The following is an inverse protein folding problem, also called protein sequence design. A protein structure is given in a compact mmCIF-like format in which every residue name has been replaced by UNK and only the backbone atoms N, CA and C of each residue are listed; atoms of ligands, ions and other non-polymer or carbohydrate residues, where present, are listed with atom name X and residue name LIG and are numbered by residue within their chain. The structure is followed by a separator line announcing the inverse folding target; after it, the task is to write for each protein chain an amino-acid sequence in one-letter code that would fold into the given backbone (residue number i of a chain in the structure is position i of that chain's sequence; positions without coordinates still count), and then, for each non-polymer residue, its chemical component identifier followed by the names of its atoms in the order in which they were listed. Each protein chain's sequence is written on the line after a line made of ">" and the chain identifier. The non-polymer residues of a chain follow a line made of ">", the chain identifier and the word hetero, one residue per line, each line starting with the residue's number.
data_IF_688343697319
#
_entry.id   IF_688343697319
#
_cell.length_a   1.000
_cell.length_b   1.000
_cell.length_c   1.000
_cell.angle_alpha   90.00
_cell.angle_beta   90.00
_cell.angle_gamma   90.00
#
_symmetry.space_group_name_H-M   'P 1'
#
loop_
_entity.id
_entity.type
_entity.pdbx_description
1 polymer ?
#
# COMPACT_ATOMS: atom_id res chain seq x y z
N UNK A 1 -8.42 14.22 -0.52
CA UNK A 1 -6.71 13.71 -0.20
C UNK A 1 -6.36 12.59 -0.51
N UNK A 2 -5.30 12.62 -1.49
CA UNK A 2 -5.04 11.15 -1.62
C UNK A 2 -3.68 10.34 -0.47
N UNK A 3 -4.13 9.23 -0.38
CA UNK A 3 -2.49 8.65 0.11
C UNK A 3 -1.33 8.58 -0.47
N UNK A 4 -0.58 9.55 0.47
CA UNK A 4 0.65 10.14 -0.17
C UNK A 4 1.26 10.33 1.38
N UNK A 5 2.78 10.28 1.33
CA UNK A 5 3.82 10.53 2.56
C UNK A 5 3.27 11.55 2.92
N UNK A 6 3.16 12.30 4.04
CA UNK A 6 3.11 13.24 5.13
C UNK A 6 4.50 13.62 5.49
N UNK A 7 5.31 14.66 4.66
CA UNK A 7 6.03 14.91 5.75
C UNK A 7 5.98 15.43 7.00
N UNK A 8 7.02 14.71 8.25
CA UNK A 8 6.81 14.56 9.68
C UNK A 8 8.07 14.02 10.16
N UNK A 9 7.84 14.69 11.60
CA UNK A 9 9.02 14.05 12.47
C UNK A 9 8.83 13.19 13.72
N UNK A 10 7.56 12.44 13.33
CA UNK A 10 7.15 11.39 14.28
C UNK A 10 8.14 9.92 14.64
N UNK A 11 8.10 9.43 15.86
CA UNK A 11 9.00 8.49 15.65
C UNK A 11 9.13 6.88 14.64
N UNK A 12 7.93 7.07 14.43
CA UNK A 12 7.72 6.31 12.73
C UNK A 12 8.68 6.55 11.77
N UNK A 13 8.40 8.02 11.24
CA UNK A 13 9.02 8.61 10.28
C UNK A 13 10.63 8.54 10.28
N UNK A 14 10.95 8.05 11.17
CA UNK A 14 12.61 8.31 11.77
C UNK A 14 13.03 6.62 11.89
N UNK A 15 12.08 5.75 11.78
CA UNK A 15 12.37 4.49 11.38
C UNK A 15 12.85 3.70 10.28
N UNK A 16 13.61 2.85 10.51
CA UNK A 16 14.03 2.18 8.73
C UNK A 16 13.27 1.73 8.37
N UNK A 17 12.97 1.52 6.70
CA UNK A 17 11.64 1.33 6.26
C UNK A 17 11.22 -0.17 6.17
N UNK A 18 12.21 -1.06 6.03
CA UNK A 18 13.04 -2.42 6.48
C UNK A 18 12.16 -2.70 8.29
N UNK A 19 12.28 -1.76 9.34
CA UNK A 19 11.95 -2.59 10.50
C UNK A 19 10.29 -2.19 10.49
N UNK A 20 9.47 -1.08 9.54
CA UNK A 20 8.48 -0.95 9.73
C UNK A 20 7.31 -1.94 8.40
N UNK A 21 8.12 -2.50 7.58
CA UNK A 21 7.91 -3.69 6.83
C UNK A 21 7.58 -4.80 7.38
N UNK A 22 8.38 -4.87 8.74
CA UNK A 22 8.67 -6.19 9.47
C UNK A 22 7.29 -6.19 10.36
N UNK A 23 7.76 -5.17 11.01
CA UNK A 23 6.80 -4.86 12.12
C UNK A 23 4.75 -4.96 11.36
N UNK A 24 4.41 -4.25 9.97
CA UNK A 24 4.11 -4.63 8.92
C UNK A 24 3.23 -6.46 8.78
N UNK A 25 4.14 -7.08 8.32
CA UNK A 25 3.91 -8.15 7.80
C UNK A 25 4.13 -9.34 9.26
N UNK A 26 4.59 -8.61 9.98
CA UNK A 26 4.63 -9.78 11.46
C UNK A 26 3.30 -9.15 11.95
N UNK A 27 2.33 -7.88 11.74
CA UNK A 27 1.16 -7.72 12.63
C UNK A 27 0.40 -8.61 11.54
N UNK A 28 0.41 -8.54 10.36
CA UNK A 28 -0.57 -9.35 9.17
C UNK A 28 -0.73 -10.86 9.93
N UNK A 29 0.40 -11.48 9.92
CA UNK A 29 0.55 -13.11 10.21
C UNK A 29 -0.14 -12.79 11.88
N UNK A 30 0.40 -12.35 12.64
CA UNK A 30 -0.11 -12.56 13.68
C UNK A 30 -1.47 -12.17 14.13
N UNK A 31 -2.17 -11.06 13.08
CA UNK A 31 -3.25 -10.68 12.95
C UNK A 31 -4.32 -12.03 12.13
N UNK A 32 -3.80 -12.74 11.40
CA UNK A 32 -4.44 -14.34 10.75
C UNK A 32 -4.20 -15.10 11.48
N UNK A 33 -3.56 -15.84 12.83
CA UNK A 33 -3.01 -16.77 13.43
C UNK A 33 -4.22 -16.28 15.04
N UNK A 34 -4.13 -15.04 15.16
CA UNK A 34 -4.54 -14.82 16.46
C UNK A 34 -6.31 -14.56 16.14
N UNK A 35 -7.15 -15.25 16.00
CA UNK A 35 -8.56 -15.04 15.67
C UNK A 35 -9.42 -14.51 16.74
N UNK A 36 -9.29 -14.73 18.13
CA UNK A 36 -9.69 -14.88 19.04
C UNK A 36 -9.47 -13.37 19.54
N UNK A 37 -11.25 -13.31 20.28
CA UNK A 37 -11.74 -11.86 20.46
C UNK A 37 -10.62 -11.44 21.95
N UNK A 38 -9.80 -11.97 22.39
CA UNK A 38 -8.53 -11.31 22.98
C UNK A 38 -7.34 -10.89 22.62
N UNK A 39 -6.56 -11.75 21.56
CA UNK A 39 -5.75 -11.76 20.61
C UNK A 39 -6.12 -10.23 19.56
N UNK A 40 -7.41 -10.18 19.16
CA UNK A 40 -8.28 -9.12 18.90
C UNK A 40 -7.64 -7.46 19.09
N UNK A 41 -8.24 -7.88 20.77
CA UNK A 41 -7.90 -6.61 21.70
C UNK A 41 -6.52 -5.76 21.64
N UNK A 42 -5.92 -7.15 22.05
CA UNK A 42 -4.26 -7.06 22.08
C UNK A 42 -3.94 -6.26 20.93
N UNK A 43 -4.41 -6.62 19.12
CA UNK A 43 -3.80 -6.16 18.05
C UNK A 43 -4.32 -4.70 17.90
N UNK A 44 -5.39 -4.68 18.20
CA UNK A 44 -6.28 -3.63 18.40
C UNK A 44 -5.18 -2.18 19.09
N UNK A 45 -4.78 -2.44 20.69
CA UNK A 45 -4.02 -1.90 20.90
C UNK A 45 -2.76 -1.35 20.40
N UNK A 46 -1.91 -2.34 19.91
CA UNK A 46 -1.13 -2.29 19.07
C UNK A 46 -1.03 -1.49 17.61
N UNK A 47 -1.92 -1.68 17.30
CA UNK A 47 -2.71 -0.77 16.09
C UNK A 47 -2.91 0.59 15.85
N UNK A 48 -3.32 0.74 17.45
CA UNK A 48 -3.33 2.42 17.84
C UNK A 48 -2.63 2.72 17.84
N UNK A 49 -1.46 2.11 18.56
CA UNK A 49 0.10 2.18 19.05
C UNK A 49 0.70 2.86 17.67
N UNK A 50 0.68 2.19 16.72
CA UNK A 50 1.66 2.11 15.41
C UNK A 50 1.11 3.15 15.24
N UNK A 51 -0.39 3.86 14.66
CA UNK A 51 -0.64 5.00 14.21
C UNK A 51 -0.38 6.10 14.98
N UNK A 52 -0.88 6.50 16.16
CA UNK A 52 -0.36 7.28 17.00
C UNK A 52 1.47 7.18 16.94
N UNK A 53 2.11 6.29 16.99
CA UNK A 53 3.64 6.66 16.68
C UNK A 53 4.02 7.15 15.43
N UNK A 54 2.90 6.83 14.45
CA UNK A 54 3.18 7.88 12.82
C UNK A 54 2.60 9.03 12.95
N UNK A 55 2.16 9.30 14.00
CA UNK A 55 1.49 11.01 14.10
C UNK A 55 0.11 11.10 13.48
N UNK A 56 -0.34 9.80 13.30
CA UNK A 56 -1.67 9.32 12.54
C UNK A 56 -2.78 9.76 13.54
N UNK A 57 -4.10 9.99 13.07
CA UNK A 57 -4.93 10.40 13.54
C UNK A 57 -6.34 9.79 12.77
N UNK A 58 -7.54 9.64 13.23
CA UNK A 58 -8.90 9.07 12.42
C UNK A 58 -9.23 9.91 10.87
N UNK A 59 -8.61 10.95 11.02
CA UNK A 59 -8.30 11.14 9.97
C UNK A 59 -8.04 10.55 8.50
N UNK A 60 -7.20 9.92 8.99
CA UNK A 60 -5.98 9.25 7.95
C UNK A 60 -6.95 7.80 7.88
N UNK A 61 -7.92 7.69 8.57
CA UNK A 61 -8.67 6.36 8.26
C UNK A 61 -9.72 6.60 7.09
N UNK A 62 -10.48 7.69 7.54
CA UNK A 62 -11.15 8.71 5.97
C UNK A 62 -10.47 8.33 4.66
N UNK A 63 -9.50 8.35 4.62
CA UNK A 63 -9.26 8.02 3.02
C UNK A 63 -9.26 6.48 2.88
N UNK A 64 -9.90 5.48 3.78
CA UNK A 64 -10.15 3.92 3.62
C UNK A 64 -11.71 4.03 3.38
N UNK A 65 -12.56 4.86 3.50
CA UNK A 65 -14.02 5.13 3.45
C UNK A 65 -14.79 4.40 2.55
N UNK A 66 -14.22 3.77 1.07
CA UNK A 66 -14.64 3.06 0.56
C UNK A 66 -14.54 1.21 1.08
N UNK A 67 -13.60 1.50 1.82
CA UNK A 67 -13.57 0.16 2.47
C UNK A 67 -14.21 -0.48 3.64
N UNK A 68 -14.99 1.13 4.02
CA UNK A 68 -15.67 0.45 5.19
C UNK A 68 -17.22 0.35 5.23
N UNK A 69 -17.43 0.59 3.73
CA UNK A 69 -18.87 0.14 3.52
C UNK A 69 -19.11 -1.47 3.22
N UNK A 70 -17.64 -2.30 2.38
CA UNK A 70 -17.65 -3.49 2.15
C UNK A 70 -17.35 -4.26 3.65
N UNK A 71 -16.60 -3.57 4.34
CA UNK A 71 -16.48 -4.08 5.87
C UNK A 71 -17.62 -4.25 6.76
N UNK A 72 -18.30 -3.36 6.52
CA UNK A 72 -19.90 -3.30 7.49
C UNK A 72 -20.86 -4.27 6.74
N UNK A 73 -20.88 -4.64 5.53
CA UNK A 73 -21.74 -5.33 4.99
C UNK A 73 -21.41 -6.42 4.75
N UNK A 74 -20.48 -7.27 4.70
CA UNK A 74 -20.33 -8.34 4.23
C UNK A 74 -20.41 -9.15 5.60
N UNK A 75 -20.36 -8.91 6.70
CA UNK A 75 -20.81 -9.82 8.10
C UNK A 75 -22.48 -10.15 7.75
N UNK A 76 -23.11 -8.80 7.30
CA UNK A 76 -24.26 -8.87 7.31
C UNK A 76 -24.71 -9.66 6.37
N UNK A 77 -24.00 -9.88 4.87
CA UNK A 77 -24.97 -10.76 3.85
C UNK A 77 -24.07 -12.42 4.34
N UNK A 78 -23.40 -12.21 4.83
CA UNK A 78 -22.98 -13.72 5.70
C UNK A 78 -23.80 -14.33 6.52
N UNK A 79 -24.39 -13.63 7.14
CA UNK A 79 -25.09 -14.03 8.50
C UNK A 79 -26.46 -13.80 7.54
N UNK A 80 -26.84 -13.29 6.12
CA UNK A 80 -28.37 -13.85 5.59
C UNK A 80 -27.81 -15.07 4.87
N UNK A 81 -29.36 -16.26 5.18
CA UNK A 81 -29.63 -17.18 4.32
C UNK A 81 -30.31 -17.19 4.19
N UNK A 82 -30.78 -17.79 2.51
CA UNK A 82 -31.87 -18.22 1.98
C UNK A 82 -32.34 -19.54 2.27
N UNK A 83 -33.56 -19.57 3.81
CA UNK A 83 -34.05 -20.16 4.75
C UNK A 83 -34.01 -20.13 5.76
N UNK A 84 -35.43 -20.36 6.76
CA UNK A 84 -34.87 -20.67 8.56
C UNK A 84 -33.98 -21.31 8.57
N UNK A 85 -33.05 -20.50 9.99
CA UNK A 85 -33.14 -19.34 10.30
C UNK A 85 -32.57 -18.36 8.88
N UNK A 86 -33.41 -17.25 8.90
CA UNK A 86 -33.20 -16.29 7.91
C UNK A 86 -31.71 -15.71 8.19
N UNK A 87 -31.53 -15.34 9.55
CA UNK A 87 -30.62 -14.72 9.55
C UNK A 87 -29.35 -16.14 10.92
N UNK A 88 -28.47 -16.41 10.38
CA UNK A 88 -27.55 -17.09 11.35
C UNK A 88 -26.10 -15.92 12.06
N UNK A 89 -26.65 -16.30 13.59
CA UNK A 89 -25.57 -15.31 14.58
C UNK A 89 -24.09 -15.57 14.29
N UNK A 90 -23.89 -17.11 14.37
CA UNK A 90 -22.59 -17.44 14.08
C UNK A 90 -21.92 -17.02 13.03
N UNK A 91 -22.76 -17.49 11.58
CA UNK A 91 -21.96 -16.69 10.43
C UNK A 91 -21.72 -15.40 10.64
N UNK A 92 -22.32 -14.73 11.11
CA UNK A 92 -22.82 -13.11 11.14
C UNK A 92 -21.06 -12.68 12.03
N UNK A 93 -21.16 -13.48 13.51
CA UNK A 93 -19.66 -13.27 14.13
C UNK A 93 -18.78 -13.66 13.60
N UNK A 94 -18.21 -14.60 12.78
CA UNK A 94 -17.09 -15.01 12.56
C UNK A 94 -17.16 -14.11 11.20
N UNK A 95 -17.51 -13.69 10.65
CA UNK A 95 -17.52 -13.02 9.42
C UNK A 95 -17.36 -11.34 9.98
N UNK A 96 -17.85 -11.22 11.14
CA UNK A 96 -17.76 -9.75 11.51
C UNK A 96 -16.15 -9.93 12.10
N UNK A 97 -15.57 -10.54 12.78
CA UNK A 97 -14.86 -10.89 13.67
C UNK A 97 -13.30 -10.88 12.05
N UNK A 98 -13.49 -11.58 10.65
CA UNK A 98 -12.64 -11.22 9.68
C UNK A 98 -12.75 -10.17 9.52
N UNK A 99 -13.79 -9.15 9.29
CA UNK A 99 -13.81 -7.73 8.35
C UNK A 99 -13.07 -7.07 10.15
N UNK A 100 -13.37 -7.01 11.04
CA UNK A 100 -12.27 -6.28 12.02
C UNK A 100 -11.05 -6.67 12.15
N UNK A 101 -10.33 -8.14 11.96
CA UNK A 101 -9.10 -8.17 11.19
C UNK A 101 -8.68 -7.19 9.94
N UNK A 102 -9.65 -7.27 9.24
CA UNK A 102 -9.24 -6.46 7.65
C UNK A 102 -8.95 -5.04 8.13
N UNK A 103 -9.89 -4.73 8.87
CA UNK A 103 -9.92 -3.36 9.41
C UNK A 103 -8.64 -3.04 10.35
N UNK A 104 -8.46 -3.47 11.48
CA UNK A 104 -7.16 -4.06 12.23
C UNK A 104 -5.41 -3.50 11.12
N UNK A 105 -5.45 -4.36 10.16
CA UNK A 105 -4.73 -4.08 9.11
C UNK A 105 -4.19 -3.02 8.32
N UNK A 106 -5.78 -2.66 8.04
CA UNK A 106 -6.27 -1.12 7.41
C UNK A 106 -5.22 0.10 8.26
N UNK A 107 -5.41 -0.18 9.69
CA UNK A 107 -5.07 1.08 10.67
C UNK A 107 -3.59 0.95 10.46
N UNK A 108 -2.80 -0.17 10.47
CA UNK A 108 -1.31 0.12 10.46
C UNK A 108 -0.86 0.08 9.31
N UNK A 109 -1.73 -0.37 7.90
CA UNK A 109 -1.23 0.29 6.68
C UNK A 109 -1.62 1.60 6.39
N UNK A 110 -2.31 2.17 7.25
CA UNK A 110 -2.51 3.88 7.12
C UNK A 110 -1.26 4.37 7.62
N UNK A 111 -0.62 4.05 8.85
CA UNK A 111 0.38 4.59 9.46
C UNK A 111 1.85 3.96 9.09
N UNK A 112 1.87 3.17 8.07
CA UNK A 112 3.12 2.89 6.81
C UNK A 112 2.78 3.55 6.02
N UNK A 113 1.91 4.11 5.23
CA UNK A 113 1.73 4.65 4.02
C UNK A 113 2.11 6.22 4.44
N UNK A 114 1.57 6.98 5.48
CA UNK A 114 1.66 8.04 5.82
C UNK A 114 3.43 8.34 6.32
N UNK A 115 3.87 7.32 7.15
CA UNK A 115 4.98 7.83 7.82
C UNK A 115 6.66 6.77 6.69
N UNK A 116 6.13 6.25 5.56
CA UNK A 116 6.76 5.82 4.65
C UNK A 116 7.05 6.56 3.41
N UNK A 117 7.60 7.03 2.92
CA UNK A 117 8.08 7.42 1.54
C UNK A 117 7.80 6.47 0.83
N UNK A 118 7.41 6.20 -0.69
CA UNK A 118 7.48 5.64 -1.50
C UNK A 118 8.80 4.34 -2.13
N UNK A 119 9.84 5.79 -1.95
CA UNK A 119 10.82 5.61 -2.24
C UNK A 119 12.00 4.86 -1.62
N UNK A 120 11.38 4.66 -0.14
CA UNK A 120 11.77 4.07 0.80
C UNK A 120 11.45 2.50 1.22
N UNK A 121 10.27 2.40 0.63
CA UNK A 121 9.85 1.01 0.86
C UNK A 121 10.20 0.35 -0.56
N UNK A 122 10.71 0.95 -2.00
CA UNK A 122 11.57 0.46 -2.60
C UNK A 122 12.84 0.22 -2.43
N UNK A 123 13.33 0.84 -1.88
CA UNK A 123 14.69 0.91 -1.29
C UNK A 123 14.65 -0.57 -0.29
N UNK A 124 13.90 -0.59 0.22
CA UNK A 124 13.66 -2.27 0.93
C UNK A 124 13.31 -3.45 0.31
N UNK A 125 12.69 -3.04 -0.91
CA UNK A 125 11.91 -4.14 -1.64
C UNK A 125 13.31 -4.93 -2.39
N UNK A 126 14.08 -4.10 -2.99
CA UNK A 126 15.10 -4.21 -3.49
C UNK A 126 16.23 -4.74 -2.60
N UNK A 127 16.40 -4.64 -1.69
CA UNK A 127 17.69 -5.22 -0.50
C UNK A 127 16.85 -7.04 -0.15
N UNK A 128 15.69 -6.55 -0.26
CA UNK A 128 14.96 -8.06 0.24
C UNK A 128 15.06 -9.10 -0.97
N UNK A 129 14.94 -8.49 -2.28
CA UNK A 129 15.37 -9.60 -3.20
C UNK A 129 17.00 -9.30 -3.42
N UNK A 130 17.84 -10.06 -3.20
CA UNK A 130 19.58 -10.65 -3.64
C UNK A 130 19.69 -10.51 -5.17
N UNK A 131 20.45 -10.48 -5.62
CA UNK A 131 20.75 -10.34 -6.66
C UNK A 131 20.41 -9.30 -8.35
N UNK A 132 20.50 -9.92 -9.25
CA UNK A 132 20.78 -9.16 -10.46
C UNK A 132 18.67 -8.58 -10.63
N UNK A 133 17.69 -9.60 -9.86
CA UNK A 133 16.40 -9.65 -10.03
C UNK A 133 15.96 -8.25 -9.09
N UNK A 134 16.96 -8.04 -7.96
CA UNK A 134 16.88 -7.03 -7.20
C UNK A 134 16.74 -5.57 -7.41
N UNK A 135 17.91 -5.68 -8.18
CA UNK A 135 18.48 -4.53 -9.73
C UNK A 135 17.40 -4.02 -10.46
N UNK A 136 16.75 -5.24 -10.84
CA UNK A 136 15.93 -4.87 -12.21
C UNK A 136 14.86 -4.05 -11.45
N UNK A 137 14.01 -5.20 -10.18
CA UNK A 137 13.10 -4.59 -9.39
C UNK A 137 13.63 -3.30 -9.10
N UNK A 138 14.50 -2.36 -8.51
CA UNK A 138 14.63 -1.39 -8.39
C UNK A 138 14.47 -0.19 -9.15
N UNK A 139 15.49 -0.55 -10.39
CA UNK A 139 15.23 0.85 -11.28
C UNK A 139 13.59 0.73 -11.67
N UNK A 140 12.77 -0.50 -12.35
CA UNK A 140 11.88 -0.40 -12.87
C UNK A 140 10.69 0.16 -11.71
N UNK A 141 10.87 -0.07 -10.42
CA UNK A 141 9.85 0.93 -9.60
C UNK A 141 10.91 2.61 -9.18
N UNK A 142 11.59 2.70 -9.69
CA UNK A 142 12.48 4.34 -10.10
C UNK A 142 11.37 4.64 -11.00
N UNK A 143 11.14 4.57 -11.87
CA UNK A 143 10.99 5.23 -13.37
C UNK A 143 9.94 4.81 -13.11
N UNK A 144 8.56 3.50 -13.07
CA UNK A 144 7.18 4.11 -12.62
C UNK A 144 6.79 5.12 -11.78
N UNK A 145 8.05 5.34 -10.42
CA UNK A 145 7.45 6.52 -9.37
C UNK A 145 7.49 7.67 -10.03
N UNK A 146 8.79 7.85 -11.29
CA UNK A 146 9.03 8.88 -12.19
C UNK A 146 8.41 9.16 -12.94
N UNK A 147 8.13 8.54 -13.66
CA UNK A 147 6.90 8.84 -14.88
C UNK A 147 5.53 8.60 -14.46
N UNK A 148 4.91 7.38 -13.51
CA UNK A 148 3.27 7.94 -13.26
C UNK A 148 3.00 9.56 -12.91
N UNK A 149 3.47 10.24 -12.40
CA UNK A 149 3.14 12.02 -12.40
C UNK A 149 2.64 12.38 -13.45
N UNK A 150 3.89 12.24 -15.06
CA UNK A 150 3.77 13.05 -16.08
C UNK A 150 2.83 12.10 -17.21
N UNK A 151 2.98 10.56 -16.94
CA UNK A 151 1.55 9.76 -17.41
C UNK A 151 0.61 10.36 -17.01
N UNK A 152 0.27 10.91 -15.71
CA UNK A 152 -1.47 11.41 -15.51
C UNK A 152 -1.14 12.44 -15.60
N UNK A 153 -0.20 13.79 -15.68
CA UNK A 153 -0.24 15.14 -16.80
C UNK A 153 -0.59 14.49 -18.13
N UNK A 154 0.31 14.14 -18.78
CA UNK A 154 0.00 13.63 -20.30
C UNK A 154 -2.07 13.31 -20.58
N UNK A 155 -2.16 12.36 -19.53
CA UNK A 155 -3.75 12.30 -19.78
C UNK A 155 -4.58 13.19 -19.29
N UNK A 156 -4.48 13.56 -18.39
CA UNK A 156 -5.13 15.00 -18.03
C UNK A 156 -5.02 16.47 -19.15
N UNK A 157 -4.22 16.08 -20.13
CA UNK A 157 -3.75 17.26 -20.46
C UNK A 157 -4.71 16.67 -22.21
N UNK A 158 -4.41 15.09 -22.33
CA UNK A 158 -5.08 14.81 -23.51
C UNK A 158 -6.92 14.84 -23.62
N UNK A 159 -7.16 14.65 -22.39
CA UNK A 159 -8.49 14.79 -21.53
C UNK A 159 -9.48 16.36 -22.07
N UNK A 160 -7.86 16.82 -21.63
CA UNK A 160 -8.81 18.60 -21.63
C UNK A 160 -8.71 19.13 -23.65
N UNK A 161 -7.57 18.54 -24.48
CA UNK A 161 -7.92 18.32 -25.51
C UNK A 161 -8.99 18.00 -26.12
N UNK A 162 -9.74 16.49 -25.70
CA UNK A 162 -10.72 16.23 -26.10
C UNK A 162 -11.93 16.77 -26.08
N UNK A 163 -11.88 17.51 -25.03
CA UNK A 163 -12.76 18.01 -24.11
C UNK A 163 -13.26 19.43 -25.04
N UNK A 164 -12.37 20.35 -25.60
CA UNK A 164 -12.18 21.48 -26.19
C UNK A 164 -12.36 21.25 -27.99
N UNK A 165 -12.09 19.98 -28.61
CA UNK A 165 -12.08 19.66 -29.92
C UNK A 165 -14.20 19.31 -29.96
N UNK A 166 -14.42 19.09 -28.83
CA UNK A 166 -16.03 19.16 -28.64
C UNK A 166 -16.22 17.86 -28.44
N UNK A 167 -15.02 16.94 -28.11
CA UNK A 167 -15.54 15.30 -27.12
C UNK A 167 -17.08 15.53 -26.27
N UNK A 168 -17.51 16.32 -26.01
CA UNK A 168 -18.78 16.16 -24.72
C UNK A 168 -19.72 15.25 -25.86
N UNK A 169 -20.16 15.46 -27.10
CA UNK A 169 -20.91 15.25 -28.23
C UNK A 169 -20.16 13.59 -28.34
N UNK A 170 -19.23 12.59 -27.94
CA UNK A 170 -18.16 11.42 -28.32
C UNK A 170 -18.90 10.48 -27.25
N UNK A 171 -19.39 9.25 -27.64
CA UNK A 171 -19.83 8.53 -26.46
C UNK A 171 -18.59 8.16 -25.79
N UNK A 172 -18.72 7.56 -24.84
CA UNK A 172 -17.84 7.52 -23.66
C UNK A 172 -16.48 6.68 -24.27
N UNK A 173 -16.95 5.49 -24.83
CA UNK A 173 -15.95 4.97 -25.04
C UNK A 173 -14.87 5.44 -26.02
N UNK A 174 -15.41 5.73 -27.01
CA UNK A 174 -14.80 6.91 -27.85
C UNK A 174 -13.87 7.63 -27.18
N UNK A 175 -14.14 8.68 -26.42
CA UNK A 175 -13.63 9.50 -25.18
C UNK A 175 -12.26 8.50 -24.82
N UNK A 176 -12.30 7.76 -24.39
CA UNK A 176 -11.64 7.09 -23.40
C UNK A 176 -10.94 6.42 -24.33
N UNK A 177 -11.15 6.00 -25.73
CA UNK A 177 -10.14 5.55 -26.63
C UNK A 177 -8.85 6.81 -27.17
N UNK A 178 -9.91 7.53 -27.23
CA UNK A 178 -8.63 8.84 -27.94
C UNK A 178 -7.84 9.07 -26.78
N UNK A 179 -8.17 9.36 -25.57
CA UNK A 179 -7.24 9.68 -24.60
C UNK A 179 -6.31 8.91 -24.44
N UNK A 180 -6.68 7.62 -24.32
CA UNK A 180 -5.36 6.18 -24.31
C UNK A 180 -4.95 6.21 -25.05
N UNK A 181 -5.43 6.31 -26.73
CA UNK A 181 -3.95 6.28 -27.60
C UNK A 181 -3.17 6.91 -27.64
N UNK A 182 -3.72 8.56 -27.28
CA UNK A 182 -2.90 9.55 -26.52
C UNK A 182 -2.12 9.51 -25.93
N UNK A 183 -2.49 8.72 -24.86
CA UNK A 183 -1.30 8.12 -23.22
C UNK A 183 -0.10 7.31 -23.66
N UNK A 184 -0.72 6.18 -24.31
CA UNK A 184 0.01 5.37 -24.88
C UNK A 184 1.03 5.42 -25.99
N UNK A 185 0.60 6.41 -27.29
CA UNK A 185 1.58 6.66 -27.95
C UNK A 185 3.08 7.77 -26.89
N UNK A 186 2.11 8.62 -25.71
CA UNK A 186 3.49 9.26 -25.32
C UNK A 186 4.12 8.72 -24.30
N UNK A 187 3.53 7.44 -23.70
CA UNK A 187 4.01 6.11 -23.15
C UNK A 187 5.41 5.57 -23.75
N UNK A 188 5.37 5.23 -24.64
CA UNK A 188 6.23 4.65 -25.27
C UNK A 188 7.18 5.48 -26.30
N UNK A 189 6.58 6.81 -26.92
CA UNK A 189 7.90 7.82 -27.67
C UNK A 189 8.49 8.12 -26.31
N UNK A 190 8.26 8.23 -24.75
CA UNK A 190 9.22 8.82 -23.67
C UNK A 190 9.63 7.35 -23.70
N UNK A 191 9.19 6.02 -23.42
CA UNK A 191 10.04 4.92 -22.90
C UNK A 191 11.52 4.67 -24.21
N UNK A 192 11.36 5.29 -25.25
CA UNK A 192 12.29 5.13 -26.86
C UNK A 192 13.34 6.29 -26.40
N UNK A 193 12.95 7.50 -26.01
CA UNK A 193 14.42 8.47 -25.75
C UNK A 193 14.49 8.25 -23.72
N UNK A 194 14.05 7.71 -23.61
CA UNK A 194 14.82 7.18 -22.70
C UNK A 194 15.52 6.27 -22.43
N UNK A 195 15.35 5.29 -23.30
CA UNK A 195 16.16 3.89 -23.51
C UNK A 195 17.28 4.62 -24.73
N UNK A 196 17.17 5.46 -25.34
CA UNK A 196 18.58 6.35 -25.89
C UNK A 196 18.80 7.13 -24.98
N UNK A 197 18.71 7.65 -24.37
CA UNK A 197 19.45 8.60 -23.11
C UNK A 197 20.03 7.66 -22.08
N UNK A 198 19.70 6.19 -21.86
CA UNK A 198 20.34 5.55 -20.73
C UNK A 198 21.20 4.55 -21.55
N UNK A 199 21.28 4.21 -22.98
CA UNK A 199 22.19 3.89 -23.82
C UNK A 199 23.69 4.77 -23.70
N UNK A 200 22.87 5.84 -24.40
CA UNK A 200 24.52 6.66 -24.46
C UNK A 200 24.79 7.42 -22.80
N UNK A 201 24.54 7.32 -22.25
CA UNK A 201 25.61 7.31 -20.50
C UNK A 201 26.02 6.26 -19.98
N UNK A 202 26.07 5.22 -21.02
CA UNK A 202 26.00 3.62 -20.02
C UNK A 202 25.71 3.21 -19.39
N UNK A 203 24.31 3.29 -19.22
CA UNK A 203 23.44 2.87 -18.24
C UNK A 203 23.90 1.37 -17.49
N UNK A 204 24.51 1.32 -16.03
CA UNK A 204 24.88 0.59 -15.68
C UNK A 204 23.58 -0.08 -14.14
N UNK A 205 23.27 -1.61 -14.24
CA UNK A 205 22.17 -2.08 -13.78
C UNK A 205 22.24 -1.95 -11.78
N UNK A 206 23.15 -0.75 -11.47
CA UNK A 206 23.77 -0.33 -10.12
C UNK A 206 23.30 0.82 -9.64
N UNK A 207 21.52 0.88 -9.21
CA UNK A 207 21.06 2.43 -9.03
C UNK A 207 21.44 3.12 -7.77
N UNK A 208 22.07 4.07 -7.08
CA UNK A 208 22.54 4.58 -6.06
C UNK A 208 21.21 4.74 -5.36
N UNK A 209 21.12 3.93 -4.17
CA UNK A 209 20.30 3.36 -3.73
C UNK A 209 20.05 4.72 -2.34
N UNK A 210 19.48 4.93 -1.61
CA UNK A 210 19.35 6.03 -0.06
C UNK A 210 20.20 4.68 0.94
N UNK A 211 21.05 5.56 1.26
CA UNK A 211 21.72 5.06 2.43
C UNK A 211 20.55 4.77 3.42
N UNK A 212 19.65 3.40 3.49
CA UNK A 212 19.39 2.97 4.61
C UNK A 212 20.42 1.92 5.87
N UNK A 213 20.17 2.99 7.11
CA UNK A 213 21.19 2.66 8.12
C UNK A 213 19.49 2.62 9.40
N UNK A 214 19.96 0.97 9.97
CA UNK A 214 19.79 0.70 11.34
C UNK A 214 20.20 1.79 12.04
N UNK A 215 18.92 2.70 13.09
CA UNK A 215 19.35 3.40 14.30
C UNK A 215 18.64 2.06 15.37
N UNK A 216 19.41 3.21 16.62
CA UNK A 216 18.63 2.36 18.06
C UNK A 216 17.19 2.13 18.09
N UNK A 217 16.63 2.86 17.76
CA UNK A 217 15.40 2.85 17.22
C UNK A 217 14.65 2.29 16.76
N UNK A 218 15.14 1.56 15.89
CA UNK A 218 15.27 0.74 14.76
C UNK A 218 14.82 -1.03 15.78
N UNK A 219 15.55 -1.31 16.83
CA UNK A 219 15.81 -2.65 17.50
C UNK A 219 14.46 -2.49 18.29
N UNK A 220 13.93 -1.19 18.69
CA UNK A 220 12.77 -2.14 19.48
C UNK A 220 11.42 -2.54 18.30
N UNK A 221 11.40 -1.80 17.56
CA UNK A 221 10.28 -2.32 16.39
C UNK A 221 10.62 -3.84 15.51
N UNK A 222 12.38 -4.28 15.22
CA UNK A 222 12.29 -5.55 15.03
C UNK A 222 11.82 -6.54 16.27
N UNK A 223 12.50 -6.04 17.16
CA UNK A 223 11.91 -7.10 18.20
C UNK A 223 10.21 -7.39 18.17
N UNK A 224 9.71 -6.23 18.16
CA UNK A 224 8.32 -6.23 18.33
C UNK A 224 7.52 -6.95 16.63
N UNK A 225 8.11 -6.33 15.60
CA UNK A 225 7.95 -7.51 14.64
C UNK A 225 7.86 -8.96 14.42
N UNK A 226 9.38 -8.93 15.02
CA UNK A 226 9.93 -10.47 15.15
C UNK A 226 9.03 -11.64 15.87
N UNK A 227 9.03 -10.40 17.23
CA UNK A 227 8.40 -11.25 18.23
C UNK A 227 6.66 -11.85 17.69
N UNK A 228 6.24 -10.78 16.94
CA UNK A 228 4.59 -10.96 16.00
C UNK A 228 4.32 -11.94 15.49
N UNK A 229 6.00 -12.28 14.53
CA UNK A 229 6.04 -13.44 13.42
C UNK A 229 6.39 -14.49 14.20
N UNK A 230 6.89 -14.79 14.85
CA UNK A 230 6.91 -15.97 16.21
C UNK A 230 5.48 -16.32 16.49
N UNK A 231 5.30 -16.19 17.19
CA UNK A 231 3.80 -15.30 18.05
C UNK A 231 2.64 -16.65 16.52
N UNK A 232 2.82 -15.75 15.45
CA UNK A 232 1.88 -16.34 14.55
C UNK A 232 2.62 -18.08 14.29
N UNK A 233 3.65 -18.15 13.93
CA UNK A 233 4.82 -19.28 13.85
C UNK A 233 4.02 -20.37 15.04
N UNK A 234 4.43 -19.93 15.89
CA UNK A 234 3.84 -20.69 17.11
C UNK A 234 2.34 -21.06 17.13
N UNK A 235 1.45 -20.54 16.78
CA UNK A 235 0.21 -21.18 16.85
C UNK A 235 -0.28 -21.97 15.15
N UNK A 236 1.19 -22.62 14.48
CA UNK A 236 0.52 -23.18 13.26
C UNK A 236 1.77 -24.24 14.10
N UNK A 237 2.34 -24.62 14.92
CA UNK A 237 3.27 -25.38 15.78
C UNK A 237 2.38 -26.38 16.81
#
# INVERSE_FOLDING_TARGET
>A
MTLSYVPGDSLAHRLDPRSKLLVQAGFAAAAYAYTTPRGLAALTLLAVACLRLAGGGPRDLWTYRAAFPVLLVAPLVAGATLGPPWFRVERAATTGLASYRVLLILVVAAGYVRSTPVRESRAAIQRAVPGKPGQFLGTGVALVFRFLPLLKRDLLTAREAVRARGGGALPVRERVRLVAVAGINRAFGRADRLGTALNARCFAWNPTLPRLALGPADYPALAVGGGLALAAVATLA
#
